data_IF_965800728431
#
_entry.id   IF_965800728431
#
_cell.length_a   1.000
_cell.length_b   1.000
_cell.length_c   1.000
_cell.angle_alpha   90.00
_cell.angle_beta   90.00
_cell.angle_gamma   90.00
#
_symmetry.space_group_name_H-M   'P 1'
#
loop_
_entity.id
_entity.type
_entity.pdbx_description
1 polymer ?
#
# COMPACT_ATOMS: atom_id res chain seq x y z
N UNK A 1 5.10 13.12 16.47
CA UNK A 1 5.35 11.85 14.99
C UNK A 1 3.25 11.76 15.02
N UNK A 2 2.63 11.38 13.74
CA UNK A 2 1.70 10.95 13.96
C UNK A 2 1.46 9.48 14.09
N UNK A 3 0.78 8.92 15.35
CA UNK A 3 0.96 7.61 15.66
C UNK A 3 0.10 6.33 14.65
N UNK A 4 -0.99 6.85 14.41
CA UNK A 4 -1.87 6.60 13.82
C UNK A 4 -2.73 7.19 12.26
N UNK A 5 -1.80 7.26 11.23
CA UNK A 5 -1.94 8.43 10.04
C UNK A 5 -3.47 7.28 9.32
N UNK A 6 -3.66 6.56 9.49
CA UNK A 6 -4.71 5.41 9.10
C UNK A 6 -6.19 6.50 9.82
N UNK A 7 -5.88 6.92 11.28
CA UNK A 7 -7.14 7.07 11.46
C UNK A 7 -7.85 8.51 11.32
N UNK A 8 -6.64 9.41 10.30
CA UNK A 8 -6.98 10.88 10.00
C UNK A 8 -7.74 10.38 8.70
N UNK A 9 -9.10 11.01 8.37
CA UNK A 9 -9.91 10.46 7.03
C UNK A 9 -9.72 11.08 5.76
N UNK A 10 -8.11 12.24 6.16
CA UNK A 10 -7.23 13.12 4.70
C UNK A 10 -6.55 12.11 4.50
N UNK A 11 -5.28 11.45 5.13
CA UNK A 11 -4.42 10.62 4.90
C UNK A 11 -5.29 9.52 4.45
N UNK A 12 -5.76 8.94 4.98
CA UNK A 12 -6.43 7.37 4.42
C UNK A 12 -7.36 7.87 3.10
N UNK A 13 -8.01 8.53 2.71
CA UNK A 13 -8.43 8.61 1.69
C UNK A 13 -7.12 9.05 0.39
N UNK A 14 -6.16 9.56 0.71
CA UNK A 14 -5.12 9.75 0.00
C UNK A 14 -4.29 8.61 -0.22
N UNK A 15 -4.43 7.85 0.90
CA UNK A 15 -3.69 6.62 0.67
C UNK A 15 -4.70 5.45 -0.30
N UNK A 16 -6.04 5.22 0.02
CA UNK A 16 -7.04 4.30 -0.89
C UNK A 16 -6.64 5.31 -2.30
N UNK A 17 -6.92 6.08 -2.80
CA UNK A 17 -6.95 6.87 -3.89
C UNK A 17 -5.44 6.38 -4.62
N UNK A 18 -4.63 6.67 -3.85
CA UNK A 18 -3.00 5.97 -4.43
C UNK A 18 -3.25 4.63 -4.56
N UNK A 19 -3.86 3.94 -3.84
CA UNK A 19 -3.50 2.24 -4.55
C UNK A 19 -4.58 1.81 -5.60
N UNK A 20 -5.61 2.61 -5.51
CA UNK A 20 -6.66 2.51 -6.71
C UNK A 20 -7.01 3.15 -8.10
N UNK A 21 -5.56 4.37 -8.07
CA UNK A 21 -5.48 5.25 -9.58
C UNK A 21 -4.06 4.79 -9.47
N UNK A 22 -3.90 3.98 -9.77
CA UNK A 22 -2.60 3.78 -9.99
C UNK A 22 -2.00 2.39 -10.49
N UNK A 23 -1.27 2.41 -11.47
CA UNK A 23 -1.14 0.76 -12.40
C UNK A 23 0.61 0.29 -12.00
N UNK A 24 1.46 1.46 -11.27
CA UNK A 24 2.54 0.75 -10.82
C UNK A 24 2.61 -0.10 -9.42
N UNK A 25 4.07 -1.02 -9.36
CA UNK A 25 3.80 -1.82 -8.51
C UNK A 25 4.72 -1.91 -8.04
N UNK A 26 4.51 -1.86 -6.62
CA UNK A 26 6.08 -2.19 -5.77
C UNK A 26 6.28 -3.71 -5.03
N UNK A 27 7.35 -4.53 -5.11
CA UNK A 27 7.56 -5.43 -5.31
C UNK A 27 8.92 -5.60 -4.18
N UNK A 28 8.78 -6.82 -3.34
CA UNK A 28 9.94 -7.39 -2.66
C UNK A 28 10.53 -8.70 -3.31
N UNK A 29 11.72 -8.10 -3.89
CA UNK A 29 12.71 -9.58 -4.55
C UNK A 29 13.55 -10.55 -3.54
N UNK A 30 13.09 -11.61 -3.38
CA UNK A 30 13.72 -12.31 -2.88
C UNK A 30 15.09 -12.51 -2.39
N UNK A 31 15.63 -12.68 -3.80
CA UNK A 31 17.15 -13.77 -4.35
C UNK A 31 18.06 -12.00 -4.64
N UNK A 32 17.09 -11.25 -4.84
CA UNK A 32 18.57 -9.48 -4.24
C UNK A 32 18.11 -8.99 -2.93
N UNK A 33 16.56 -9.28 -2.15
CA UNK A 33 17.08 -8.70 -0.48
C UNK A 33 16.67 -7.40 -0.65
N UNK A 34 15.77 -6.93 -1.74
CA UNK A 34 15.78 -5.59 -1.76
C UNK A 34 13.94 -5.80 -2.17
N UNK A 35 13.49 -4.27 -2.56
CA UNK A 35 12.04 -3.80 -3.17
C UNK A 35 12.20 -3.00 -4.49
N UNK A 36 11.87 -3.71 -5.04
CA UNK A 36 12.02 -3.11 -6.75
C UNK A 36 10.68 -2.35 -6.87
N UNK A 37 11.07 -1.68 -7.93
CA UNK A 37 10.19 -0.69 -8.57
C UNK A 37 9.72 -1.51 -10.18
N UNK A 38 8.11 -1.42 -10.53
CA UNK A 38 7.60 -1.26 -11.29
C UNK A 38 6.50 0.00 -12.28
N UNK A 39 7.40 0.45 -13.56
CA UNK A 39 6.02 1.45 -13.87
C UNK A 39 6.98 3.04 -13.43
N UNK A 40 6.15 3.98 -13.44
CA UNK A 40 6.71 5.00 -12.84
C UNK A 40 6.66 5.26 -11.54
N UNK A 41 8.13 6.13 -11.15
CA UNK A 41 8.56 6.15 -9.67
C UNK A 41 7.83 7.06 -9.05
N UNK A 42 7.12 8.15 -9.58
CA UNK A 42 6.23 8.64 -8.89
C UNK A 42 4.64 8.12 -8.41
N UNK A 43 4.28 7.37 -9.15
CA UNK A 43 3.31 5.97 -8.74
C UNK A 43 3.65 4.99 -8.16
N UNK A 44 5.05 4.78 -7.87
CA UNK A 44 5.61 3.68 -6.99
C UNK A 44 6.14 4.36 -5.58
N UNK A 45 6.06 5.55 -5.48
CA UNK A 45 6.18 6.48 -4.23
C UNK A 45 4.66 6.19 -3.31
N UNK A 46 3.61 6.79 -4.76
CA UNK A 46 2.36 6.42 -4.07
C UNK A 46 1.61 5.39 -3.52
N UNK A 47 1.97 4.03 -3.89
CA UNK A 47 2.03 2.77 -3.67
C UNK A 47 2.97 2.47 -2.46
N UNK A 48 3.92 3.09 -2.20
CA UNK A 48 5.05 3.00 -0.74
C UNK A 48 4.02 4.21 0.09
N UNK A 49 3.33 5.24 -0.17
CA UNK A 49 2.74 5.96 0.87
C UNK A 49 1.24 5.53 1.40
N UNK A 50 0.63 4.39 0.78
CA UNK A 50 -0.26 3.53 1.14
C UNK A 50 -0.23 2.31 1.85
N UNK A 51 1.00 2.15 1.86
CA UNK A 51 1.69 1.20 2.84
C UNK A 51 2.07 1.55 3.98
N UNK A 52 3.00 3.21 3.93
CA UNK A 52 3.23 3.82 5.30
C UNK A 52 1.97 4.38 6.10
N UNK A 53 0.76 4.53 5.61
CA UNK A 53 -0.14 5.22 6.49
C UNK A 53 -1.01 4.18 6.62
N UNK A 54 -0.89 2.57 6.17
CA UNK A 54 -1.58 1.56 6.77
C UNK A 54 -2.95 1.78 6.97
N UNK A 55 -4.31 0.64 7.72
CA UNK A 55 -5.31 0.64 7.10
C UNK A 55 -6.32 1.01 8.95
N UNK A 56 -7.35 1.18 8.67
CA UNK A 56 -8.07 1.68 10.19
C UNK A 56 -7.69 0.39 10.73
N UNK A 57 -7.59 0.82 12.04
CA UNK A 57 -8.14 -0.11 12.87
C UNK A 57 -6.71 -1.70 13.39
N UNK A 58 -6.26 -1.72 11.92
CA UNK A 58 -5.00 -2.50 11.88
C UNK A 58 -3.91 -2.44 13.04
N UNK A 59 -3.60 -0.98 12.91
CA UNK A 59 -2.19 -0.53 14.28
C UNK A 59 -2.49 -0.80 15.35
N UNK A 60 -3.99 -1.53 15.98
CA UNK A 60 -4.07 -2.06 17.12
C UNK A 60 -3.76 -3.82 17.28
N UNK A 61 -3.17 -4.00 16.20
CA UNK A 61 -2.52 -5.48 16.07
C UNK A 61 -1.72 -5.84 15.43
N UNK A 62 0.01 -4.82 15.69
CA UNK A 62 0.82 -4.54 15.29
C UNK A 62 1.81 -6.40 15.16
N UNK A 63 1.22 -7.50 16.37
CA UNK A 63 1.57 -8.24 15.67
C UNK A 63 1.18 -9.15 14.26
N UNK A 64 0.33 -8.75 13.78
CA UNK A 64 -0.21 -9.89 12.92
C UNK A 64 0.56 -9.02 11.23
N UNK A 65 1.00 -7.75 11.67
CA UNK A 65 2.09 -7.47 10.53
C UNK A 65 3.37 -8.49 10.31
N UNK A 66 3.86 -8.77 11.47
CA UNK A 66 5.02 -9.08 11.96
C UNK A 66 4.69 -10.89 11.51
N UNK A 67 3.73 -11.10 11.45
CA UNK A 67 3.72 -12.87 10.61
C UNK A 67 3.67 -12.42 9.12
N UNK A 68 3.47 -11.42 8.61
CA UNK A 68 3.35 -11.24 7.25
C UNK A 68 5.43 -11.31 6.70
N UNK A 69 5.37 -11.81 5.81
CA UNK A 69 6.71 -12.14 4.57
C UNK A 69 7.03 -10.63 4.43
N UNK A 70 8.36 -10.19 4.09
CA UNK A 70 8.67 -8.85 3.24
C UNK A 70 8.06 -8.92 2.26
N UNK A 71 7.57 -9.92 1.19
CA UNK A 71 6.71 -9.64 -0.03
C UNK A 71 5.09 -9.60 0.41
N UNK A 72 5.18 -10.30 1.19
CA UNK A 72 2.74 -9.75 2.01
C UNK A 72 3.54 -8.47 1.92
N UNK A 73 4.39 -7.69 2.93
CA UNK A 73 4.17 -6.90 3.49
C UNK A 73 4.21 -5.18 2.44
N UNK A 74 4.59 -5.60 1.09
CA UNK A 74 5.19 -5.00 0.39
C UNK A 74 4.08 -4.04 -0.03
N UNK A 75 2.69 -5.26 -0.57
CA UNK A 75 2.05 -4.70 -1.34
C UNK A 75 0.74 -5.05 -0.61
N UNK A 76 0.87 -5.00 1.17
CA UNK A 76 -0.76 -5.65 2.25
C UNK A 76 -1.70 -4.61 1.79
N UNK A 77 -1.13 -2.89 2.09
CA UNK A 77 -2.79 -1.76 2.52
C UNK A 77 -3.13 -2.06 0.80
N UNK A 78 -1.80 -1.73 -0.37
CA UNK A 78 -2.13 -1.46 -1.88
C UNK A 78 -3.63 -2.75 -2.12
N UNK A 79 -3.24 -3.90 -1.78
CA UNK A 79 -4.28 -5.01 -2.42
C UNK A 79 -5.49 -4.93 -1.32
N UNK A 80 -5.20 -4.60 -0.36
CA UNK A 80 -6.77 -4.36 0.15
C UNK A 80 -7.47 -3.78 0.14
N UNK A 81 -7.19 -2.32 -0.56
CA UNK A 81 -7.96 -1.20 -1.37
C UNK A 81 -8.38 -2.11 -2.37
N UNK A 82 -7.91 -2.52 -3.04
CA UNK A 82 -7.75 -2.98 -4.67
C UNK A 82 -8.89 -4.31 -4.12
N UNK A 83 -8.68 -4.85 -3.72
CA UNK A 83 -9.69 -5.69 -3.16
C UNK A 83 -11.26 -5.39 -2.76
N UNK A 84 -11.07 -4.45 -2.40
CA UNK A 84 -12.81 -3.58 -1.62
C UNK A 84 -13.22 -3.06 -2.78
N UNK A 85 -12.94 -3.15 -4.30
CA UNK A 85 -13.41 -2.16 -5.54
C UNK A 85 -12.37 -2.80 -6.50
N UNK A 86 -14.12 -3.23 -7.50
CA UNK A 86 -13.76 -3.71 -8.74
C UNK A 86 -13.54 -2.40 -9.94
N UNK A 87 -12.33 -2.48 -10.58
CA UNK A 87 -11.79 -1.47 -11.16
C UNK A 87 -12.85 -2.20 -12.24
N UNK A 88 -13.33 -0.84 -12.94
CA UNK A 88 -14.11 -0.95 -13.83
C UNK A 88 -13.52 -0.66 -15.01
N UNK A 89 -12.78 0.87 -15.48
CA UNK A 89 -12.40 1.42 -16.27
C UNK A 89 -11.06 2.04 -16.13
N UNK A 90 -10.27 2.33 -17.20
CA UNK A 90 -9.07 3.07 -17.69
C UNK A 90 -9.29 4.14 -18.46
N UNK A 91 -9.07 5.11 -18.21
CA UNK A 91 -9.23 6.38 -18.95
C UNK A 91 -8.05 6.50 -19.65
N UNK A 92 -7.55 5.79 -20.49
CA UNK A 92 -7.07 6.83 -22.19
C UNK A 92 -6.85 8.04 -22.89
#
# INVERSE_FOLDING_TARGET
>A
MLDFPAQLPCLLHIAMCSALCNESILQYNPDKGDYEKIGEATEVALRVLAEKVGLPGFNSMPSALNMLSKHERASYCNRYWENQFKKCLVLN
#
